data_IF_248543611814
#
_entry.id   IF_248543611814
#
_cell.length_a   1.000
_cell.length_b   1.000
_cell.length_c   1.000
_cell.angle_alpha   90.00
_cell.angle_beta   90.00
_cell.angle_gamma   90.00
#
_symmetry.space_group_name_H-M   'P 1'
#
loop_
_entity.id
_entity.type
_entity.pdbx_description
1 polymer ?
#
# COMPACT_ATOMS: atom_id res chain seq x y z
N UNK A 1 18.81 -15.08 20.50
CA UNK A 1 17.09 -15.28 20.77
C UNK A 1 16.39 -13.90 19.94
N UNK A 2 15.85 -13.73 18.80
CA UNK A 2 14.86 -12.23 18.62
C UNK A 2 14.12 -12.17 19.77
N UNK A 3 13.54 -11.11 20.36
CA UNK A 3 12.96 -10.48 20.97
C UNK A 3 11.91 -9.28 19.81
N UNK A 4 10.84 -10.15 19.45
CA UNK A 4 9.44 -9.44 18.98
C UNK A 4 9.01 -8.64 19.44
N UNK A 5 8.70 -7.02 18.61
CA UNK A 5 8.41 -5.64 19.81
C UNK A 5 7.18 -5.62 18.73
N UNK A 6 5.69 -5.37 19.21
CA UNK A 6 5.09 -5.25 18.44
C UNK A 6 4.37 -3.36 19.16
N UNK A 7 3.74 -2.94 18.24
CA UNK A 7 2.95 -1.65 18.60
C UNK A 7 1.33 -1.38 18.82
N UNK A 8 1.36 -1.63 20.34
CA UNK A 8 0.31 -1.59 20.99
C UNK A 8 -0.90 -0.33 20.63
N UNK A 9 -0.85 1.06 20.27
CA UNK A 9 -1.67 1.84 19.81
C UNK A 9 -1.98 2.31 18.83
N UNK A 10 -3.08 3.13 19.11
CA UNK A 10 -4.05 3.15 17.84
C UNK A 10 -3.78 3.59 16.95
N UNK A 11 -2.94 4.78 17.11
CA UNK A 11 -1.97 5.73 16.05
C UNK A 11 -1.26 5.35 15.66
N UNK A 12 -1.20 4.90 13.81
CA UNK A 12 0.02 4.87 13.57
C UNK A 12 0.80 6.12 13.30
N UNK A 13 2.29 6.21 13.39
CA UNK A 13 3.12 7.65 13.34
C UNK A 13 4.20 6.80 12.44
N UNK A 14 4.36 7.89 11.53
CA UNK A 14 5.77 7.03 10.33
C UNK A 14 5.07 5.65 10.26
N UNK A 15 4.12 5.41 9.45
CA UNK A 15 3.74 4.03 9.33
C UNK A 15 4.80 3.48 8.21
N UNK A 16 5.23 2.27 8.14
CA UNK A 16 6.03 1.57 7.56
C UNK A 16 5.36 0.63 6.58
N UNK A 17 3.79 0.44 6.67
CA UNK A 17 2.87 0.33 5.87
C UNK A 17 2.74 0.88 4.77
N UNK A 18 2.40 0.79 3.66
CA UNK A 18 1.74 1.43 2.65
C UNK A 18 0.54 0.32 2.17
N UNK A 19 -0.37 1.15 1.45
CA UNK A 19 -1.57 1.20 1.25
C UNK A 19 -1.64 -0.87 -0.10
N UNK A 20 -2.52 -1.70 0.32
CA UNK A 20 -2.69 -2.83 -0.29
C UNK A 20 -2.77 -2.68 -2.24
N UNK A 21 -4.00 -1.75 -2.62
CA UNK A 21 -4.19 -0.83 -3.64
C UNK A 21 -2.81 -0.91 -4.77
N UNK A 22 -1.67 0.24 -3.88
CA UNK A 22 -0.61 0.20 -4.48
C UNK A 22 -0.09 -0.84 -4.90
N UNK A 23 0.49 -1.90 -3.61
CA UNK A 23 1.07 -3.00 -4.31
C UNK A 23 0.60 -3.81 -5.67
N UNK A 24 -0.77 -4.10 -5.41
CA UNK A 24 -1.77 -4.97 -6.80
C UNK A 24 -1.36 -3.53 -7.87
N UNK A 25 -1.51 -2.40 -7.91
CA UNK A 25 -1.24 -1.70 -9.03
C UNK A 25 0.56 -2.02 -9.46
N UNK A 26 1.10 -1.87 -8.70
CA UNK A 26 2.57 -2.51 -8.53
C UNK A 26 2.61 -4.04 -9.53
N UNK A 27 1.87 -5.06 -9.09
CA UNK A 27 2.06 -6.19 -9.33
C UNK A 27 1.86 -5.87 -11.24
N UNK A 28 0.35 -5.34 -11.21
CA UNK A 28 0.04 -5.42 -12.95
C UNK A 28 0.50 -4.33 -13.99
N UNK A 29 1.31 -3.38 -13.05
CA UNK A 29 2.38 -2.62 -14.05
C UNK A 29 3.68 -3.48 -14.37
N UNK A 30 3.89 -4.74 -13.87
CA UNK A 30 4.76 -5.86 -14.53
C UNK A 30 3.89 -6.61 -15.51
N UNK A 31 2.92 -6.35 -16.60
CA UNK A 31 2.60 -7.03 -17.53
C UNK A 31 2.07 -6.17 -18.51
N UNK A 32 2.72 -6.58 -19.50
CA UNK A 32 2.91 -6.32 -20.89
C UNK A 32 1.38 -5.50 -21.51
N UNK A 33 1.86 -3.89 -21.42
CA UNK A 33 0.49 -3.63 -21.83
C UNK A 33 -0.65 -3.45 -21.18
N UNK A 34 -0.79 -3.71 -19.78
CA UNK A 34 -1.56 -3.40 -18.64
C UNK A 34 -1.95 -2.15 -17.91
N UNK A 35 -2.95 -1.82 -17.63
CA UNK A 35 -3.47 -0.46 -16.94
C UNK A 35 -4.10 -0.59 -15.78
N UNK A 36 -3.16 -0.38 -14.64
CA UNK A 36 -4.51 -0.84 -13.89
C UNK A 36 -4.99 0.20 -13.71
N UNK A 37 -6.51 0.01 -13.31
CA UNK A 37 -7.69 0.60 -12.42
C UNK A 37 -7.99 0.24 -11.34
N UNK A 38 -7.95 1.85 -10.38
CA UNK A 38 -8.11 1.84 -9.02
C UNK A 38 -9.31 1.81 -8.69
N UNK A 39 -10.68 1.17 -8.07
CA UNK A 39 -11.55 2.03 -7.90
C UNK A 39 -12.11 2.39 -6.72
N UNK A 40 -12.03 3.86 -6.61
CA UNK A 40 -11.62 4.41 -5.12
C UNK A 40 -12.03 5.94 -5.73
N UNK A 41 -11.52 6.61 -4.44
CA UNK A 41 -11.38 7.88 -5.43
C UNK A 41 -10.28 8.12 -6.27
N UNK A 42 -10.27 9.63 -6.31
CA UNK A 42 -9.28 10.23 -7.58
C UNK A 42 -7.72 10.31 -6.43
N UNK A 43 -7.39 10.90 -5.37
CA UNK A 43 -6.77 10.40 -4.59
C UNK A 43 -6.30 9.08 -3.94
N UNK A 44 -6.83 7.91 -4.06
CA UNK A 44 -6.33 6.34 -3.86
C UNK A 44 -5.43 6.36 -5.07
N UNK A 45 -5.65 7.30 -6.35
CA UNK A 45 -4.70 6.31 -7.68
C UNK A 45 -3.45 7.35 -7.48
N UNK A 46 -3.70 8.55 -6.98
CA UNK A 46 -2.70 9.94 -7.20
C UNK A 46 -1.28 9.43 -6.15
N UNK A 47 -1.71 9.24 -5.30
CA UNK A 47 -1.07 8.72 -3.88
C UNK A 47 -0.86 7.50 -3.43
N UNK A 48 -1.72 6.44 -3.51
CA UNK A 48 -1.34 5.51 -3.10
C UNK A 48 -0.92 4.77 -1.63
N UNK A 49 -0.87 6.16 -0.82
CA UNK A 49 -0.48 5.61 0.43
C UNK A 49 -1.43 4.92 1.63
#
# INVERSE_FOLDING_TARGET
MAVVTTSNKSCAVNPLKMSQPLGAAMAFMGIDRAIPLLHGSQGCASFGV
#
